data_IF_035546555964
#
_entry.id   IF_035546555964
#
_cell.length_a   1.000
_cell.length_b   1.000
_cell.length_c   1.000
_cell.angle_alpha   90.00
_cell.angle_beta   90.00
_cell.angle_gamma   90.00
#
_symmetry.space_group_name_H-M   'P 1'
#
loop_
_entity.id
_entity.type
_entity.pdbx_description
1 polymer ?
#
# COMPACT_ATOMS: atom_id res chain seq x y z
N UNK A 1 23.66 -4.18 9.02
CA UNK A 1 22.65 -3.43 9.48
C UNK A 1 22.42 -2.34 8.49
N UNK A 2 22.67 -1.36 8.01
CA UNK A 2 22.96 0.01 7.39
C UNK A 2 21.22 -0.56 6.47
N UNK A 3 22.34 -1.25 5.26
CA UNK A 3 20.86 -1.99 4.52
C UNK A 3 19.87 -2.45 4.25
N UNK A 4 19.71 -2.67 5.69
CA UNK A 4 18.18 -2.96 6.24
C UNK A 4 17.65 -1.83 6.51
N UNK A 5 18.03 -1.08 7.29
CA UNK A 5 17.16 0.94 6.96
C UNK A 5 16.91 1.10 6.00
N UNK A 6 17.80 1.54 4.89
CA UNK A 6 17.49 1.97 3.72
C UNK A 6 16.33 1.31 3.13
N UNK A 7 16.48 -0.03 2.63
CA UNK A 7 15.05 -0.94 2.23
C UNK A 7 13.97 -0.79 2.55
N UNK A 8 14.28 -0.75 4.15
CA UNK A 8 12.89 -0.78 5.47
C UNK A 8 12.25 0.90 4.93
N UNK A 9 12.88 2.02 4.98
CA UNK A 9 12.73 3.22 4.37
C UNK A 9 12.08 3.16 3.21
N UNK A 10 12.77 2.77 1.95
CA UNK A 10 12.52 2.69 0.93
C UNK A 10 10.87 1.98 0.55
N UNK A 11 10.51 0.61 1.50
CA UNK A 11 9.35 0.30 1.34
C UNK A 11 8.25 1.44 2.39
N UNK A 12 8.60 1.46 3.51
CA UNK A 12 7.85 2.48 3.88
C UNK A 12 7.33 3.56 3.11
N UNK A 13 8.27 4.38 2.24
CA UNK A 13 7.76 5.44 1.52
C UNK A 13 6.95 4.80 0.08
N UNK A 14 6.98 4.03 -0.43
CA UNK A 14 5.97 3.16 -1.48
C UNK A 14 4.55 2.48 -1.10
N UNK A 15 5.07 2.29 0.25
CA UNK A 15 3.59 2.14 1.03
C UNK A 15 2.70 3.34 1.09
N UNK A 16 3.22 4.77 2.12
CA UNK A 16 2.99 5.67 1.90
C UNK A 16 2.32 6.00 0.68
N UNK A 17 2.74 6.19 -0.50
CA UNK A 17 2.54 7.06 -1.87
C UNK A 17 1.33 5.93 -2.03
N UNK A 18 0.90 4.49 -1.73
CA UNK A 18 -0.24 3.58 -1.97
C UNK A 18 -1.43 4.10 -0.81
N UNK A 19 -0.78 5.23 0.03
CA UNK A 19 -2.16 5.69 0.80
C UNK A 19 -2.58 6.90 0.35
N UNK A 20 -1.56 7.71 -0.71
CA UNK A 20 -2.03 9.14 -0.89
C UNK A 20 -3.66 9.31 -1.77
N UNK A 21 -4.04 10.23 -1.53
CA UNK A 21 -5.06 10.14 -2.48
C UNK A 21 -4.70 10.37 -3.82
N UNK A 22 -3.48 11.17 -4.18
CA UNK A 22 -3.57 11.19 -5.86
C UNK A 22 -3.25 9.85 -6.57
N UNK A 23 -2.34 9.00 -5.97
CA UNK A 23 -1.73 7.40 -6.14
C UNK A 23 -3.35 6.51 -6.40
N UNK A 24 -3.85 6.99 -5.20
CA UNK A 24 -5.58 5.82 -5.20
C UNK A 24 -6.33 6.27 -6.37
N UNK A 25 -6.18 7.46 -6.66
CA UNK A 25 -7.60 7.92 -7.64
C UNK A 25 -6.23 7.97 -9.41
N UNK A 26 -5.12 7.60 -9.13
CA UNK A 26 -4.44 7.55 -10.62
C UNK A 26 -3.82 6.27 -10.80
N UNK A 27 -4.52 5.52 -12.03
CA UNK A 27 -4.42 3.90 -12.62
C UNK A 27 -3.27 4.15 -12.85
N UNK A 28 -2.31 4.70 -13.44
CA UNK A 28 -0.99 4.95 -14.02
C UNK A 28 0.09 5.16 -12.82
N UNK A 29 -0.40 5.36 -11.69
CA UNK A 29 0.41 5.35 -10.62
C UNK A 29 0.61 4.17 -9.95
N UNK A 30 -0.88 3.31 -9.70
CA UNK A 30 -1.10 2.58 -8.87
C UNK A 30 0.03 0.93 -10.01
N UNK A 31 -0.28 1.28 -11.42
CA UNK A 31 0.53 0.71 -12.35
C UNK A 31 2.05 0.24 -12.00
N UNK A 32 2.45 0.91 -11.81
CA UNK A 32 4.13 1.29 -10.81
C UNK A 32 4.48 0.72 -9.67
N UNK A 33 3.22 0.54 -8.75
CA UNK A 33 3.48 0.10 -7.69
C UNK A 33 3.30 -1.11 -7.75
N UNK A 34 2.09 -1.48 -7.98
CA UNK A 34 1.66 -3.16 -8.12
C UNK A 34 1.70 -3.67 -8.49
N UNK A 35 1.98 -4.95 -8.97
CA UNK A 35 2.53 -6.25 -9.48
C UNK A 35 1.04 -6.38 -10.50
N UNK A 36 1.27 -7.03 -11.07
CA UNK A 36 -0.22 -7.50 -12.55
C UNK A 36 -1.20 -8.37 -11.76
N UNK A 37 -0.52 -9.15 -10.99
CA UNK A 37 -1.21 -10.24 -10.40
C UNK A 37 -1.56 -9.83 -8.67
N UNK A 38 -1.80 -8.63 -8.38
CA UNK A 38 -1.77 -7.72 -7.18
C UNK A 38 -3.58 -8.23 -6.82
N UNK A 39 -3.70 -8.71 -5.61
CA UNK A 39 -4.75 -8.20 -5.00
C UNK A 39 -5.13 -8.39 -3.71
N UNK A 40 -5.75 -7.71 -3.10
CA UNK A 40 -6.41 -7.04 -1.98
C UNK A 40 -7.60 -7.64 -1.45
N UNK A 41 -7.25 -8.27 0.16
CA UNK A 41 -8.52 -8.47 0.92
C UNK A 41 -9.12 -7.27 1.61
N UNK A 42 -10.26 -6.29 1.30
CA UNK A 42 -10.74 -5.52 2.22
C UNK A 42 -11.36 -5.58 3.46
N UNK A 43 -11.33 -4.79 4.14
CA UNK A 43 -12.13 -4.66 5.15
C UNK A 43 -13.99 -5.03 5.38
N UNK A 44 -14.25 -4.88 4.12
CA UNK A 44 -15.61 -5.59 3.90
C UNK A 44 -16.02 -7.04 3.82
N UNK A 45 -14.51 -7.92 3.44
CA UNK A 45 -14.23 -9.16 2.68
C UNK A 45 -14.55 -9.36 1.23
N UNK A 46 -14.30 -8.35 0.82
CA UNK A 46 -14.46 -7.76 -0.74
C UNK A 46 -13.00 -8.24 -1.12
N UNK A 47 -12.81 -9.03 -2.26
CA UNK A 47 -11.30 -9.15 -3.27
C UNK A 47 -11.45 -7.97 -4.15
N UNK A 48 -10.38 -7.57 -3.78
CA UNK A 48 -9.93 -6.15 -5.22
C UNK A 48 -8.77 -6.54 -5.55
N UNK A 49 -8.93 -6.24 -6.93
CA UNK A 49 -7.72 -7.02 -8.18
C UNK A 49 -7.32 -5.31 -8.48
N UNK A 50 -5.95 -5.17 -9.26
CA UNK A 50 -5.49 -3.93 -9.60
C UNK A 50 -6.40 -3.38 -10.86
N UNK A 51 -6.92 -3.60 -11.18
CA UNK A 51 -8.07 -3.40 -12.12
C UNK A 51 -9.40 -2.85 -11.82
N UNK A 52 -9.78 -3.84 -10.39
CA UNK A 52 -10.45 -3.30 -10.28
C UNK A 52 -10.39 -1.41 -8.97
N UNK A 53 -9.28 -1.54 -9.25
CA UNK A 53 -8.89 -0.23 -8.56
C UNK A 53 -8.73 0.92 -9.08
N UNK A 54 -9.54 0.97 -10.41
CA UNK A 54 -9.28 1.82 -11.79
C UNK A 54 -10.75 2.37 -11.98
N UNK A 55 -11.72 1.33 -11.54
CA UNK A 55 -12.81 1.97 -11.59
C UNK A 55 -14.38 2.46 -11.76
N UNK A 56 -14.23 3.11 -9.96
CA UNK A 56 -15.77 3.43 -9.37
C UNK A 56 -15.57 4.03 -8.16
N UNK A 57 -16.26 5.22 -8.49
CA UNK A 57 -15.99 6.53 -7.50
C UNK A 57 -14.78 7.14 -6.35
N UNK A 58 -13.66 6.26 -6.95
CA UNK A 58 -12.45 6.98 -5.98
C UNK A 58 -12.74 5.83 -5.32
N UNK A 59 -11.35 5.10 -4.91
CA UNK A 59 -10.81 4.79 -3.29
C UNK A 59 -11.36 6.32 -2.51
N UNK A 60 -12.33 6.23 -1.78
CA UNK A 60 -12.46 7.66 -0.73
C UNK A 60 -11.37 8.28 0.00
N UNK A 61 -11.07 9.67 -0.77
CA UNK A 61 -10.31 10.36 -0.33
C UNK A 61 -10.32 10.27 1.13
N UNK A 62 -9.22 9.70 1.84
CA UNK A 62 -8.68 9.44 3.44
C UNK A 62 -7.76 10.10 4.10
N UNK A 63 -7.33 10.82 4.72
CA UNK A 63 -6.20 10.59 5.27
C UNK A 63 -5.85 9.50 6.11
N UNK A 64 -5.23 9.02 5.88
CA UNK A 64 -4.55 7.74 6.51
C UNK A 64 -3.44 7.72 6.93
N UNK A 65 -2.76 7.79 8.07
CA UNK A 65 -1.55 7.97 8.94
C UNK A 65 -0.94 6.24 9.19
N UNK A 66 0.39 5.87 8.48
CA UNK A 66 0.98 4.63 8.69
C UNK A 66 1.64 4.75 9.54
N UNK A 67 1.69 3.86 10.29
CA UNK A 67 3.05 3.26 11.84
C UNK A 67 3.10 2.29 12.06
N UNK A 68 4.37 1.96 12.94
CA UNK A 68 4.61 0.31 13.41
C UNK A 68 5.01 -0.24 11.99
N UNK A 69 5.96 0.23 10.82
CA UNK A 69 6.63 -0.24 9.87
C UNK A 69 7.60 -1.53 9.98
N UNK A 70 7.85 -2.51 9.87
CA UNK A 70 8.39 -3.35 9.73
C UNK A 70 9.08 -4.17 8.84
N UNK A 71 10.01 -4.70 8.66
CA UNK A 71 9.72 -5.94 7.19
C UNK A 71 10.87 -7.14 8.04
N UNK A 72 10.00 -8.12 7.23
CA UNK A 72 11.00 -9.21 7.49
C UNK A 72 11.55 -10.24 6.00
N UNK A 73 12.30 -10.16 5.85
CA UNK A 73 13.15 -10.57 4.76
C UNK A 73 12.61 -11.89 4.49
N UNK A 74 11.79 -12.64 3.28
CA UNK A 74 11.38 -13.90 3.24
C UNK A 74 12.56 -14.86 2.34
N UNK A 75 13.13 -13.83 0.95
CA UNK A 75 14.25 -14.23 -0.08
C UNK A 75 14.49 -12.83 -0.42
N UNK A 76 16.08 -13.42 -1.03
CA UNK A 76 16.30 -12.00 -1.73
C UNK A 76 16.05 -11.01 -2.74
N UNK A 77 14.53 -11.66 -2.95
CA UNK A 77 13.99 -10.40 -3.63
C UNK A 77 12.35 -10.17 -3.13
N UNK A 78 12.39 -10.81 -1.96
CA UNK A 78 10.96 -10.71 -1.24
C UNK A 78 10.97 -10.40 0.36
N UNK A 79 10.36 -10.02 0.90
CA UNK A 79 9.55 -9.14 2.06
C UNK A 79 8.73 -9.43 2.29
N UNK A 80 7.84 -9.66 3.48
CA UNK A 80 6.85 -9.42 4.35
C UNK A 80 6.94 -7.78 5.08
N UNK A 81 6.11 -7.08 4.50
CA UNK A 81 5.66 -5.60 5.53
C UNK A 81 4.60 -5.95 6.10
N UNK A 82 4.66 -5.31 7.66
CA UNK A 82 3.78 -5.55 8.19
C UNK A 82 3.45 -4.00 8.97
N UNK A 83 2.63 -3.30 9.25
CA UNK A 83 2.32 -1.71 9.48
C UNK A 83 0.62 -1.85 9.80
N UNK A 84 0.56 -0.64 11.10
CA UNK A 84 -0.69 -0.01 11.12
C UNK A 84 -1.48 1.01 10.17
N UNK A 85 -2.45 0.71 9.58
CA UNK A 85 -3.11 2.25 9.22
C UNK A 85 -4.04 2.68 9.82
N UNK A 86 -4.05 3.78 10.58
CA UNK A 86 -4.76 4.38 10.68
C UNK A 86 -5.69 5.94 9.83
N UNK A 87 -7.32 5.01 9.54
CA UNK A 87 -7.66 6.12 8.90
C UNK A 87 -8.65 7.31 10.12
N UNK A 88 -8.15 8.42 9.86
CA UNK A 88 -8.17 9.86 10.64
C UNK A 88 -9.30 10.74 10.18
N UNK A 89 -10.04 9.97 9.07
CA UNK A 89 -11.24 10.73 8.67
C UNK A 89 -12.44 9.62 9.15
N UNK A 90 -12.43 8.65 9.87
CA UNK A 90 -13.35 7.46 10.67
C UNK A 90 -12.85 8.05 11.94
N UNK A 91 -13.87 9.05 12.86
CA UNK A 91 -13.89 9.57 13.95
C UNK A 91 -15.43 8.54 14.65
#
# INVERSE_FOLDING_TARGET
MKKHSELKKHLCELEEKLLEPKTRTNPAELDKLLADDFFEFGSSGNVWYKKDSVGGDGLSVREMTLSNFEIYPLSKDTVLSTYLVRDETRM
#
